data_IF_390873505735
#
_entry.id   IF_390873505735
#
_cell.length_a   1.000
_cell.length_b   1.000
_cell.length_c   1.000
_cell.angle_alpha   90.00
_cell.angle_beta   90.00
_cell.angle_gamma   90.00
#
_symmetry.space_group_name_H-M   'P 1'
#
loop_
_entity.id
_entity.type
_entity.pdbx_description
1 polymer ?
#
# COMPACT_ATOMS: atom_id res chain seq x y z
N UNK A 1 -14.18 -5.19 27.75
CA UNK A 1 -13.26 -4.92 26.18
C UNK A 1 -14.23 -4.58 25.15
N UNK A 2 -13.98 -3.43 25.04
CA UNK A 2 -14.70 -2.44 23.72
C UNK A 2 -14.79 -3.09 23.26
N UNK A 3 -15.58 -3.49 21.90
CA UNK A 3 -15.41 -4.39 21.03
C UNK A 3 -14.16 -3.07 20.21
N UNK A 4 -13.82 -3.11 19.57
CA UNK A 4 -12.96 -2.80 18.43
C UNK A 4 -14.34 -2.82 16.99
N UNK A 5 -15.00 -1.74 17.16
CA UNK A 5 -15.86 -1.12 15.85
C UNK A 5 -15.39 -1.04 14.83
N UNK A 6 -15.30 -2.19 13.87
CA UNK A 6 -14.81 -2.02 12.40
C UNK A 6 -14.26 -0.60 12.02
N UNK A 7 -13.17 -1.38 11.96
CA UNK A 7 -11.94 -0.53 11.49
C UNK A 7 -12.63 -0.65 10.17
N UNK A 8 -12.71 0.02 9.67
CA UNK A 8 -12.93 0.29 8.28
C UNK A 8 -11.01 -0.51 7.27
N UNK A 9 -11.70 -0.66 6.43
CA UNK A 9 -10.39 -1.15 5.45
C UNK A 9 -9.05 -0.24 4.81
N UNK A 10 -9.75 0.71 5.36
CA UNK A 10 -8.32 1.92 6.28
C UNK A 10 -7.67 1.95 6.64
N UNK A 11 -7.21 1.01 7.73
CA UNK A 11 -6.12 0.72 8.76
C UNK A 11 -5.05 0.74 7.91
N UNK A 12 -4.82 -0.05 7.10
CA UNK A 12 -3.18 -0.26 6.03
C UNK A 12 -2.81 1.03 5.46
N UNK A 13 -2.40 1.87 5.48
CA UNK A 13 -2.57 3.49 5.20
C UNK A 13 -2.20 3.13 3.65
N UNK A 14 -3.71 3.15 3.05
CA UNK A 14 -3.58 3.71 1.92
C UNK A 14 -3.29 4.95 1.42
N UNK A 15 -2.20 5.33 0.76
CA UNK A 15 -1.93 6.62 0.47
C UNK A 15 -3.56 7.29 -0.49
N UNK A 16 -3.61 7.80 -0.17
CA UNK A 16 -5.17 9.02 -1.50
C UNK A 16 -4.69 10.60 -1.90
N UNK A 17 -4.49 10.25 -3.34
CA UNK A 17 -3.85 11.11 -3.84
C UNK A 17 -5.50 12.14 -4.51
N UNK A 18 -5.65 13.69 -4.00
CA UNK A 18 -6.66 14.29 -4.96
C UNK A 18 -6.19 14.97 -6.11
N UNK A 19 -6.33 14.92 -7.29
CA UNK A 19 -6.16 14.94 -8.84
C UNK A 19 -7.28 16.10 -9.08
N UNK A 20 -6.70 17.59 -9.42
CA UNK A 20 -7.73 18.55 -10.20
C UNK A 20 -7.79 18.30 -11.92
N UNK A 21 -8.54 17.62 -12.55
CA UNK A 21 -8.12 16.97 -13.85
C UNK A 21 -8.62 18.08 -14.83
N UNK A 22 -7.57 18.21 -15.23
CA UNK A 22 -7.88 19.21 -16.47
C UNK A 22 -8.37 18.56 -18.03
N UNK A 23 -9.06 17.41 -18.00
CA UNK A 23 -9.38 16.85 -19.44
C UNK A 23 -9.48 15.28 -18.81
N UNK A 24 -10.08 14.90 -19.63
CA UNK A 24 -10.74 13.37 -19.59
C UNK A 24 -9.67 12.85 -20.20
N UNK A 25 -10.01 11.34 -20.34
CA UNK A 25 -8.60 10.36 -20.85
C UNK A 25 -9.26 8.92 -20.33
N UNK A 26 -9.30 8.30 -21.89
CA UNK A 26 -9.78 6.62 -21.87
C UNK A 26 -8.66 5.78 -20.62
N UNK A 27 -7.25 6.43 -20.74
CA UNK A 27 -6.44 5.21 -19.73
C UNK A 27 -5.99 6.03 -19.05
N UNK A 28 -5.88 5.56 -17.79
CA UNK A 28 -5.35 5.71 -16.35
C UNK A 28 -4.37 4.71 -15.83
N UNK A 29 -3.13 5.15 -15.46
CA UNK A 29 -2.31 4.30 -15.19
C UNK A 29 -1.57 4.58 -13.79
N UNK A 30 -1.02 3.62 -12.75
CA UNK A 30 0.27 4.03 -12.31
C UNK A 30 1.33 3.93 -12.43
N UNK A 31 2.46 4.18 -12.53
CA UNK A 31 3.75 3.92 -12.63
C UNK A 31 4.45 3.66 -12.05
N UNK A 32 5.36 2.63 -11.71
CA UNK A 32 6.61 2.52 -10.75
C UNK A 32 7.95 3.35 -11.49
N UNK A 33 8.57 3.88 -10.22
CA UNK A 33 9.77 4.41 -10.55
C UNK A 33 10.54 3.47 -11.58
N UNK A 34 11.57 3.91 -11.49
CA UNK A 34 12.82 2.83 -12.59
C UNK A 34 13.29 2.01 -11.70
N UNK A 35 13.42 0.60 -12.04
CA UNK A 35 13.75 -0.54 -11.27
C UNK A 35 13.58 -0.54 -9.93
N UNK A 36 11.95 -0.52 -9.54
CA UNK A 36 11.50 -1.07 -8.47
C UNK A 36 10.31 -1.98 -8.24
N UNK A 37 9.93 -2.74 -9.57
CA UNK A 37 9.34 -3.72 -9.94
C UNK A 37 7.36 -3.52 -9.68
N UNK A 38 7.08 -2.41 -9.68
CA UNK A 38 5.71 -2.10 -9.22
C UNK A 38 5.20 -2.88 -8.21
N UNK A 39 5.52 -2.73 -6.92
CA UNK A 39 5.29 -3.98 -6.11
C UNK A 39 3.60 -2.94 -5.41
N UNK A 40 2.26 -3.55 -5.42
CA UNK A 40 1.46 -2.99 -5.15
C UNK A 40 0.26 -4.14 -4.74
N UNK A 41 -0.49 -3.71 -3.78
CA UNK A 41 -1.85 -4.32 -3.20
C UNK A 41 -2.78 -4.42 -3.87
N UNK A 42 -2.91 -3.07 -3.92
CA UNK A 42 -4.02 -2.40 -4.83
C UNK A 42 -4.37 -0.95 -5.19
N UNK A 43 -5.15 -0.78 -6.36
CA UNK A 43 -4.76 0.80 -6.99
C UNK A 43 -6.83 0.96 -7.27
N UNK A 44 -7.18 1.87 -6.77
CA UNK A 44 -8.76 2.43 -7.28
C UNK A 44 -8.61 3.98 -7.55
N UNK A 45 -9.53 4.14 -9.00
CA UNK A 45 -9.73 5.23 -9.32
C UNK A 45 -11.41 6.03 -8.74
N UNK A 46 -11.19 7.34 -8.50
CA UNK A 46 -12.48 7.60 -8.66
C UNK A 46 -12.87 8.60 -9.36
N UNK A 47 -14.31 8.79 -9.81
CA UNK A 47 -14.44 9.93 -10.44
C UNK A 47 -15.14 11.33 -9.90
N UNK A 48 -15.28 12.39 -9.75
CA UNK A 48 -15.91 13.86 -9.19
C UNK A 48 -17.38 13.66 -9.18
N UNK A 49 -17.72 12.93 -9.79
CA UNK A 49 -19.30 12.33 -10.39
C UNK A 49 -19.84 11.52 -9.18
N UNK A 50 -19.33 10.34 -8.98
CA UNK A 50 -19.51 9.24 -8.08
C UNK A 50 -18.47 9.39 -6.80
N UNK A 51 -18.76 9.03 -5.69
CA UNK A 51 -18.14 8.38 -4.39
C UNK A 51 -18.03 6.89 -4.68
N UNK A 52 -18.00 6.42 -5.89
CA UNK A 52 -17.98 4.95 -6.38
C UNK A 52 -16.74 4.75 -7.02
N UNK A 53 -15.84 3.72 -6.71
CA UNK A 53 -14.77 3.21 -7.51
C UNK A 53 -15.09 2.94 -8.98
N UNK A 54 -14.37 3.40 -9.94
CA UNK A 54 -14.34 2.97 -11.36
C UNK A 54 -13.66 2.02 -11.78
N UNK A 55 -14.89 1.24 -12.64
CA UNK A 55 -14.25 -0.27 -13.37
C UNK A 55 -13.51 0.00 -14.63
N UNK A 56 -12.81 -1.01 -15.07
CA UNK A 56 -12.29 -1.14 -16.33
C UNK A 56 -11.51 -2.26 -16.91
N UNK A 57 -10.96 -2.72 -17.97
CA UNK A 57 -10.33 -3.63 -18.21
C UNK A 57 -8.59 -2.83 -17.94
N UNK A 58 -8.60 -4.70 -17.16
CA UNK A 58 -6.89 -4.16 -16.72
C UNK A 58 -6.09 -3.98 -17.73
N UNK A 59 -4.93 -3.07 -17.77
CA UNK A 59 -4.15 -3.35 -18.42
C UNK A 59 -2.90 -2.88 -17.47
N UNK A 60 -1.60 -3.23 -18.72
CA UNK A 60 -0.03 -2.90 -17.74
C UNK A 60 1.05 -4.05 -18.40
N UNK A 61 2.31 -3.78 -17.51
CA UNK A 61 3.12 -4.30 -17.61
C UNK A 61 2.83 -6.13 -17.41
N UNK A 62 3.41 -7.23 -17.84
CA UNK A 62 3.64 -8.32 -17.38
C UNK A 62 3.97 -8.66 -16.08
N UNK A 63 3.12 -9.40 -15.46
CA UNK A 63 3.65 -9.50 -13.96
C UNK A 63 5.42 -10.33 -14.42
N UNK A 64 5.73 -10.67 -12.63
CA UNK A 64 7.07 -11.35 -12.47
C UNK A 64 6.47 -12.78 -12.44
N UNK A 65 7.39 -13.58 -13.25
CA UNK A 65 7.06 -15.27 -12.43
C UNK A 65 7.72 -15.12 -12.03
N UNK A 66 8.07 -15.75 -10.63
CA UNK A 66 8.67 -15.51 -9.44
C UNK A 66 8.43 -17.52 -8.49
N UNK A 67 6.86 -17.56 -8.97
CA UNK A 67 6.91 -19.26 -8.06
C UNK A 67 5.64 -20.03 -8.90
N UNK A 68 5.79 -21.01 -9.37
CA UNK A 68 4.98 -21.32 -10.23
C UNK A 68 3.32 -21.58 -9.43
N UNK A 69 3.23 -21.12 -8.01
CA UNK A 69 2.11 -21.40 -7.34
C UNK A 69 1.40 -20.18 -7.27
N UNK A 70 1.60 -18.72 -7.08
CA UNK A 70 1.53 -17.64 -6.63
C UNK A 70 1.38 -16.51 -8.02
N UNK A 71 0.41 -16.74 -8.59
CA UNK A 71 0.02 -15.77 -9.60
C UNK A 71 0.34 -14.30 -8.94
N UNK A 72 1.20 -13.38 -9.31
CA UNK A 72 1.62 -11.87 -8.94
C UNK A 72 0.94 -10.88 -10.12
N UNK A 73 -0.07 -11.23 -10.89
CA UNK A 73 -0.48 -10.44 -11.90
C UNK A 73 -1.23 -9.15 -11.63
N UNK A 74 -1.71 -8.78 -12.82
CA UNK A 74 -2.29 -7.31 -12.59
C UNK A 74 -3.72 -7.44 -11.98
N UNK A 75 -4.24 -8.85 -12.19
CA UNK A 75 -5.70 -8.81 -11.57
C UNK A 75 -5.15 -8.42 -9.69
N UNK A 76 -4.04 -8.41 -9.26
CA UNK A 76 -3.96 -8.53 -8.12
C UNK A 76 -4.34 -7.26 -7.38
N UNK A 77 -3.79 -6.00 -8.15
CA UNK A 77 -4.46 -4.82 -7.69
C UNK A 77 -5.51 -4.12 -7.68
N UNK A 78 -6.75 -4.85 -7.91
CA UNK A 78 -8.11 -4.70 -8.44
C UNK A 78 -8.92 -5.82 -7.56
N UNK A 79 -8.46 -6.69 -7.04
CA UNK A 79 -9.17 -8.02 -6.15
C UNK A 79 -10.04 -7.82 -4.89
N UNK A 80 -9.82 -6.68 -4.25
CA UNK A 80 -10.05 -6.17 -2.93
C UNK A 80 -9.07 -6.81 -1.61
N UNK A 81 -8.35 -7.61 -2.26
CA UNK A 81 -7.31 -8.72 -1.06
C UNK A 81 -5.65 -7.85 -0.91
N UNK A 82 -5.93 -6.99 0.01
CA UNK A 82 -4.53 -6.51 0.65
C UNK A 82 -3.62 -7.49 0.77
N UNK A 83 -3.75 -8.52 0.98
CA UNK A 83 -3.14 -9.80 0.81
C UNK A 83 -1.98 -10.23 -0.26
N UNK A 84 -2.75 -9.78 -1.30
CA UNK A 84 -2.24 -10.63 -2.60
C UNK A 84 -1.88 -9.04 -3.27
N UNK A 85 -0.79 -9.26 -4.51
CA UNK A 85 -0.14 -8.19 -4.93
C UNK A 85 0.28 -8.62 -6.32
N UNK A 86 0.58 -7.31 -6.91
CA UNK A 86 0.99 -7.23 -8.57
C UNK A 86 2.67 -6.65 -8.04
N UNK A 87 3.63 -7.53 -9.07
CA UNK A 87 4.67 -7.53 -8.76
C UNK A 87 5.48 -7.70 -10.44
N UNK A 88 6.05 -6.37 -10.91
CA UNK A 88 6.48 -6.66 -12.65
C UNK A 88 7.98 -6.98 -12.11
N UNK A 89 8.25 -7.45 -13.51
CA UNK A 89 9.83 -8.14 -13.37
C UNK A 89 11.02 -6.63 -12.87
N UNK A 90 11.58 -6.79 -12.16
CA UNK A 90 12.58 -5.79 -12.04
C UNK A 90 13.70 -5.18 -13.20
N UNK A 91 14.01 -6.22 -14.16
CA UNK A 91 14.21 -5.73 -15.61
C UNK A 91 13.57 -4.59 -16.69
N UNK A 92 12.48 -4.50 -16.15
CA UNK A 92 11.87 -3.36 -16.87
C UNK A 92 11.59 -2.63 -16.07
N UNK A 93 11.89 -1.34 -16.61
CA UNK A 93 12.29 -0.10 -16.75
C UNK A 93 10.69 0.78 -16.67
N UNK A 94 10.05 1.43 -15.60
CA UNK A 94 9.15 2.38 -15.41
C UNK A 94 8.14 1.24 -15.22
N UNK A 95 7.63 -0.22 -14.71
CA UNK A 95 6.27 -0.80 -15.18
C UNK A 95 5.39 -0.31 -14.34
N UNK A 96 4.39 -0.47 -15.45
CA UNK A 96 3.38 0.06 -14.97
C UNK A 96 1.86 -0.76 -14.67
N UNK A 97 0.75 -0.46 -14.07
CA UNK A 97 -0.49 -0.85 -14.54
C UNK A 97 -1.66 0.00 -13.86
N UNK A 98 -2.70 -0.24 -15.04
CA UNK A 98 -4.10 0.91 -14.39
C UNK A 98 -5.13 0.00 -15.50
N UNK A 99 -6.51 1.04 -15.82
CA UNK A 99 -7.40 0.35 -16.39
C UNK A 99 -7.59 1.06 -17.48
N UNK A 100 -8.22 0.13 -18.73
CA UNK A 100 -8.78 1.09 -19.79
C UNK A 100 -10.58 1.27 -19.49
N UNK A 101 -10.73 2.38 -19.51
CA UNK A 101 -12.58 2.40 -19.30
C UNK A 101 -13.14 2.34 -20.37
N UNK A 102 -12.56 2.17 -21.38
CA UNK A 102 -13.64 2.15 -23.02
C UNK A 102 -13.66 3.17 -23.85
N UNK A 103 -14.16 4.41 -22.49
CA UNK A 103 -14.29 5.98 -22.95
C UNK A 103 -13.83 6.87 -21.95
N UNK A 104 -13.03 7.91 -22.35
CA UNK A 104 -13.09 9.24 -21.61
C UNK A 104 -13.36 9.42 -20.41
N UNK A 105 -12.70 9.61 -18.93
CA UNK A 105 -13.20 9.63 -17.95
C UNK A 105 -12.33 10.46 -17.07
N UNK A 106 -13.06 11.02 -16.34
CA UNK A 106 -12.27 12.50 -15.26
C UNK A 106 -11.94 11.37 -13.89
N UNK A 107 -10.61 11.29 -14.02
CA UNK A 107 -10.38 10.98 -12.53
C UNK A 107 -10.13 12.03 -11.16
N UNK A 108 -10.50 12.11 -10.24
CA UNK A 108 -10.38 13.23 -9.18
C UNK A 108 -9.68 12.46 -7.94
N UNK A 109 -9.96 11.69 -7.85
CA UNK A 109 -8.41 10.63 -6.65
C UNK A 109 -8.64 9.40 -6.74
N UNK A 110 -7.22 8.80 -6.89
CA UNK A 110 -6.50 7.52 -6.88
C UNK A 110 -6.17 7.15 -5.53
N UNK A 111 -6.45 6.25 -5.14
CA UNK A 111 -5.97 5.34 -4.33
C UNK A 111 -5.29 3.87 -4.15
N UNK A 112 -4.18 4.13 -3.51
CA UNK A 112 -2.94 2.85 -3.87
C UNK A 112 -2.92 2.38 -2.52
N UNK A 113 -2.67 1.53 -2.07
CA UNK A 113 -1.92 0.74 -0.91
C UNK A 113 -0.57 -0.25 -1.71
N UNK A 114 0.63 0.13 -1.33
CA UNK A 114 1.53 -0.74 -1.18
C UNK A 114 1.70 -2.27 -1.27
N UNK A 115 2.24 -3.16 -1.78
CA UNK A 115 2.85 -4.62 -1.17
C UNK A 115 3.19 -4.11 0.45
N UNK A 116 2.50 -5.01 1.00
CA UNK A 116 2.89 -4.72 2.95
C UNK A 116 3.19 -6.63 3.52
N UNK A 117 3.69 -7.15 2.66
CA UNK A 117 4.14 -7.99 3.21
C UNK A 117 6.08 -8.31 3.51
N UNK A 118 6.77 -7.58 3.28
CA UNK A 118 8.08 -7.40 3.52
C UNK A 118 8.63 -6.71 5.11
N UNK A 119 8.24 -7.95 5.93
CA UNK A 119 8.12 -7.48 6.99
C UNK A 119 9.81 -7.38 7.82
N UNK A 120 10.60 -7.21 6.78
CA UNK A 120 12.31 -7.25 7.24
C UNK A 120 12.73 -5.84 7.34
N UNK A 121 13.16 -5.38 8.60
CA UNK A 121 13.87 -4.28 8.31
C UNK A 121 15.52 -4.23 7.96
N UNK A 122 15.23 -3.12 7.16
CA UNK A 122 16.85 -3.31 6.18
C UNK A 122 17.54 -2.43 6.70
N UNK A 123 18.83 -2.46 7.41
CA UNK A 123 19.95 -1.40 7.40
C UNK A 123 19.79 -0.26 6.04
N UNK A 124 19.95 0.41 6.78
CA UNK A 124 20.41 1.84 5.61
C UNK A 124 18.89 2.74 5.35
N UNK A 125 17.87 1.74 5.56
CA UNK A 125 16.16 2.40 5.50
C UNK A 125 15.67 3.07 6.49
N UNK A 126 15.17 4.65 6.18
CA UNK A 126 14.43 5.36 7.34
C UNK A 126 13.14 4.86 7.77
N UNK A 127 12.65 4.42 9.31
CA UNK A 127 11.16 4.18 9.19
C UNK A 127 11.18 5.32 9.94
N UNK A 128 9.15 5.00 10.13
CA UNK A 128 8.64 5.50 11.25
C UNK A 128 7.79 5.06 11.88
N UNK A 129 7.75 4.57 13.50
CA UNK A 129 6.60 4.13 13.92
C UNK A 129 5.08 4.73 14.69
N UNK A 130 4.37 4.36 14.01
CA UNK A 130 2.53 4.99 14.80
C UNK A 130 2.36 4.37 15.30
N UNK A 131 1.24 4.56 16.50
CA UNK A 131 0.09 3.94 17.34
C UNK A 131 -1.29 4.14 16.67
N UNK A 132 -2.02 3.68 16.73
CA UNK A 132 -3.75 4.17 16.65
C UNK A 132 -4.38 4.62 18.14
N UNK A 133 -4.22 6.23 18.16
CA UNK A 133 -5.54 6.98 19.10
C UNK A 133 -6.15 7.90 18.67
N UNK A 134 -7.10 8.25 19.22
CA UNK A 134 -7.83 9.30 18.86
C UNK A 134 -8.84 9.34 17.08
N UNK A 135 -8.53 8.10 16.34
CA UNK A 135 -9.20 7.44 15.22
C UNK A 135 -7.82 8.28 14.03
N UNK A 136 -6.77 8.46 14.62
CA UNK A 136 -6.04 8.47 13.16
C UNK A 136 -4.31 8.13 14.28
N UNK A 137 -3.59 7.87 13.61
CA UNK A 137 -2.12 7.13 13.56
C UNK A 137 -1.61 9.04 14.00
N UNK A 138 -0.85 8.46 15.43
CA UNK A 138 -0.02 8.91 16.09
C UNK A 138 1.26 8.43 16.02
N UNK A 139 2.43 9.49 15.88
CA UNK A 139 4.08 8.91 15.24
C UNK A 139 4.39 8.93 16.71
N UNK A 140 5.31 8.06 16.91
CA UNK A 140 6.53 7.55 17.57
C UNK A 140 7.90 8.71 17.22
N UNK A 141 8.17 8.71 15.94
CA UNK A 141 8.97 9.54 15.73
C UNK A 141 9.85 8.21 14.66
N UNK A 142 10.69 8.99 13.61
CA UNK A 142 11.29 8.36 12.66
C UNK A 142 12.88 7.66 13.53
N UNK A 143 12.73 6.52 12.77
CA UNK A 143 14.60 5.65 13.24
C UNK A 143 15.15 5.61 11.69
N UNK A 144 16.34 5.98 11.67
CA UNK A 144 17.57 4.91 10.57
C UNK A 144 17.88 3.76 11.02
N UNK A 145 17.16 2.89 10.19
CA UNK A 145 18.10 1.37 10.71
C UNK A 145 19.36 1.35 10.81
N UNK A 146 20.26 0.77 11.41
CA UNK A 146 21.69 0.48 11.33
C UNK A 146 21.75 -1.05 11.40
N UNK A 147 21.16 -1.67 11.83
CA UNK A 147 20.58 -3.24 11.55
C UNK A 147 19.47 -3.83 11.58
N UNK A 148 19.28 -5.05 11.71
CA UNK A 148 17.92 -5.50 11.05
C UNK A 148 16.98 -5.13 12.60
N UNK A 149 16.81 -4.53 12.96
CA UNK A 149 15.97 -3.90 14.33
C UNK A 149 16.47 -2.47 14.45
N UNK A 150 14.94 -2.41 14.87
CA UNK A 150 14.71 -0.44 15.27
C UNK A 150 14.59 -1.27 16.91
N UNK A 151 14.54 -0.04 17.63
CA UNK A 151 13.95 -0.18 19.31
C UNK A 151 13.45 1.35 19.55
N UNK A 152 11.93 1.15 19.91
CA UNK A 152 11.07 3.03 20.63
C UNK A 152 10.64 2.41 21.63
N UNK A 153 11.15 3.51 22.10
CA UNK A 153 10.92 4.11 23.93
C UNK A 153 9.27 4.83 23.70
N UNK A 154 8.58 4.66 25.04
CA UNK A 154 7.52 5.38 25.09
C UNK A 154 5.95 4.79 24.47
N UNK A 155 6.43 3.81 23.91
CA UNK A 155 5.61 3.01 23.37
C UNK A 155 3.98 2.88 24.40
N UNK A 156 2.92 3.30 24.07
CA UNK A 156 1.67 3.00 24.68
C UNK A 156 1.24 1.30 24.99
N UNK A 157 1.07 0.68 26.21
CA UNK A 157 0.61 -0.49 26.33
C UNK A 157 -0.80 -1.05 25.68
N UNK A 158 -0.69 -2.41 25.07
CA UNK A 158 -1.48 -2.78 24.36
C UNK A 158 -2.32 -1.91 22.87
N UNK A 159 -1.35 -1.14 22.73
CA UNK A 159 -1.40 -0.24 21.37
C UNK A 159 -1.53 -0.64 19.70
N UNK A 160 -2.49 -0.55 19.26
CA UNK A 160 -2.50 -1.22 17.97
C UNK A 160 -1.01 0.06 17.00
N UNK A 161 -0.06 -0.70 16.24
CA UNK A 161 1.29 0.08 15.74
C UNK A 161 1.46 -0.54 14.45
N UNK A 162 1.67 0.65 13.88
CA UNK A 162 2.13 0.30 12.33
C UNK A 162 3.53 0.85 12.25
N UNK A 163 4.36 0.26 11.65
CA UNK A 163 5.69 0.65 11.14
C UNK A 163 5.87 0.57 9.26
N UNK A 164 6.07 1.90 8.96
CA UNK A 164 6.42 2.24 7.69
C UNK A 164 7.86 2.51 7.28
N UNK A 165 8.34 1.63 6.08
CA UNK A 165 9.36 1.76 5.51
C UNK A 165 9.41 3.30 4.86
N UNK A 166 9.84 4.34 4.99
CA UNK A 166 9.77 5.57 4.01
C UNK A 166 10.95 5.72 3.10
N UNK A 167 11.77 4.78 3.32
CA UNK A 167 12.72 4.80 2.15
C UNK A 167 12.33 4.12 0.76
N UNK A 168 11.53 3.03 0.80
CA UNK A 168 11.04 1.90 -0.21
C UNK A 168 9.44 2.60 -0.44
N UNK A 169 9.11 3.33 0.58
CA UNK A 169 7.32 3.54 0.29
C UNK A 169 6.10 2.25 0.53
N UNK A 170 7.33 1.05 0.98
CA UNK A 170 6.31 0.30 1.73
C UNK A 170 5.82 0.07 3.19
N UNK A 171 4.83 -0.33 3.41
CA UNK A 171 3.85 -0.24 4.41
C UNK A 171 3.84 -2.05 5.03
N UNK A 172 4.21 -1.74 6.51
CA UNK A 172 3.82 -2.89 6.84
C UNK A 172 2.74 -3.14 7.50
N UNK A 173 2.62 -4.17 7.81
CA UNK A 173 1.25 -4.70 8.64
C UNK A 173 1.43 -4.09 10.35
N UNK A 174 -0.25 -3.96 10.27
CA UNK A 174 -0.54 -3.21 11.37
C UNK A 174 -0.39 -4.45 12.83
N UNK A 175 0.15 -4.09 13.85
CA UNK A 175 0.37 -5.23 14.81
C UNK A 175 0.70 -4.67 16.76
N UNK A 176 0.52 -5.69 17.36
CA UNK A 176 0.20 -5.05 18.67
C UNK A 176 2.11 -6.68 19.33
N UNK A 177 2.13 -5.88 20.83
CA UNK A 177 2.60 -6.95 21.25
C UNK A 177 1.66 -7.49 22.43
N UNK A 178 1.69 -8.75 22.30
CA UNK A 178 0.78 -9.54 23.33
C UNK A 178 1.81 -10.74 23.88
N UNK A 179 1.99 -10.73 25.32
CA UNK A 179 3.20 -10.99 26.17
C UNK A 179 4.48 -11.68 25.69
N UNK A 180 5.05 -9.89 25.25
CA UNK A 180 6.24 -10.22 24.42
C UNK A 180 6.54 -10.53 23.16
N UNK A 181 5.41 -11.12 22.77
CA UNK A 181 5.57 -11.29 20.80
C UNK A 181 4.67 -10.14 20.17
N UNK A 182 5.29 -10.30 19.37
CA UNK A 182 4.48 -9.55 18.28
C UNK A 182 3.57 -10.20 17.47
N UNK A 183 2.23 -9.84 17.40
CA UNK A 183 1.21 -10.41 16.71
C UNK A 183 0.94 -9.16 15.42
N UNK A 184 0.64 -9.98 14.13
CA UNK A 184 0.13 -9.32 13.20
C UNK A 184 -1.16 -9.64 12.44
N UNK A 185 -1.97 -8.40 12.04
CA UNK A 185 -3.33 -7.99 11.73
C UNK A 185 -3.70 -8.06 10.29
#
# INVERSE_FOLDING_TARGET
PDKIHTISHWLLSADSFEIKPQKTYRYWRYVSAKNKGCNLAELAFYSDKEEKELTGTIIGTNASVRYDTMPMDKSKVFDKDILTYYEAPSTVDYPWVGLDFNKPVSINKIIYTPRNDDNNIHAGDLYELFYWEYNHWMSLGQQRAIESKLTYTNVPDNALLLLKDLTKGEEERTFTYENDKQVWW
#
